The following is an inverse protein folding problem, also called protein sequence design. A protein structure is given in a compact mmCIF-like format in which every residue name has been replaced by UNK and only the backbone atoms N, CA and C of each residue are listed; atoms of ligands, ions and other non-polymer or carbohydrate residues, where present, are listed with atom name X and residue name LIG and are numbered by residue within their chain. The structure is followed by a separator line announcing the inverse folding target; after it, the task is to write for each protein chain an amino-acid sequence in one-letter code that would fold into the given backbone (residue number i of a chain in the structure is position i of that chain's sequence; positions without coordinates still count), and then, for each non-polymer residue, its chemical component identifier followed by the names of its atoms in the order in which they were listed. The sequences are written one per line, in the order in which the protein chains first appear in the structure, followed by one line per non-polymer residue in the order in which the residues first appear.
data_IF_696972162462
#
_entry.id   IF_696972162462
#
_cell.length_a   1.000
_cell.length_b   1.000
_cell.length_c   1.000
_cell.angle_alpha   90.00
_cell.angle_beta   90.00
_cell.angle_gamma   90.00
#
_symmetry.space_group_name_H-M   'P 1'
#
loop_
_entity.id
_entity.type
_entity.pdbx_description
1 polymer ?
#
# COMPACT_ATOMS: atom_id res chain seq x y z
N UNK A 1 5.21 -4.59 -26.70
CA UNK A 1 4.97 -3.00 -25.99
C UNK A 1 3.87 -2.92 -25.75
N UNK A 2 4.01 -2.64 -24.53
CA UNK A 2 2.68 -2.01 -24.12
C UNK A 2 1.97 -0.85 -25.07
N UNK A 3 0.74 -0.58 -25.52
CA UNK A 3 0.18 0.26 -26.04
C UNK A 3 0.94 2.07 -26.16
N UNK A 4 1.09 2.34 -24.92
CA UNK A 4 1.18 3.71 -24.42
C UNK A 4 2.80 3.84 -24.54
N UNK A 5 3.39 3.26 -24.97
CA UNK A 5 4.65 3.20 -25.56
C UNK A 5 4.77 3.44 -26.83
N UNK A 6 3.67 3.17 -27.95
CA UNK A 6 4.15 3.17 -29.34
C UNK A 6 3.18 4.73 -29.10
N UNK A 7 2.42 5.14 -28.53
CA UNK A 7 1.86 6.65 -28.46
C UNK A 7 3.00 7.61 -27.99
N UNK A 8 3.71 7.48 -27.08
CA UNK A 8 5.02 7.94 -27.24
C UNK A 8 5.90 8.11 -27.44
N UNK A 9 6.21 7.31 -28.40
CA UNK A 9 7.10 7.43 -29.56
C UNK A 9 6.26 8.48 -30.58
N UNK A 10 5.02 8.26 -31.32
CA UNK A 10 5.06 9.10 -31.89
C UNK A 10 4.20 10.36 -32.07
N UNK A 11 4.37 10.62 -30.65
CA UNK A 11 3.89 12.23 -29.90
C UNK A 11 5.42 13.20 -29.56
N UNK A 12 6.51 12.27 -29.93
CA UNK A 12 7.78 12.83 -29.51
C UNK A 12 8.66 13.09 -30.57
N UNK A 13 8.94 14.55 -31.12
CA UNK A 13 9.69 14.99 -32.07
C UNK A 13 11.61 14.43 -32.10
N UNK A 14 11.84 14.15 -31.14
CA UNK A 14 13.29 14.09 -31.11
C UNK A 14 13.61 12.80 -29.64
N UNK A 15 14.38 12.33 -29.66
CA UNK A 15 15.35 11.25 -28.46
C UNK A 15 15.53 11.65 -27.66
N UNK A 16 15.40 12.96 -27.24
CA UNK A 16 15.39 13.91 -25.81
C UNK A 16 14.22 14.01 -25.69
N UNK A 17 13.44 14.29 -26.22
CA UNK A 17 11.58 14.63 -25.54
C UNK A 17 11.21 13.07 -25.46
N UNK A 18 11.37 12.01 -26.14
CA UNK A 18 10.87 10.73 -25.84
C UNK A 18 11.54 10.53 -24.21
N UNK A 19 13.05 10.91 -24.28
CA UNK A 19 13.64 10.64 -22.93
C UNK A 19 12.85 11.05 -21.44
N UNK A 20 12.93 12.50 -21.89
CA UNK A 20 12.28 12.84 -20.56
C UNK A 20 10.73 13.01 -20.58
N UNK A 21 10.28 12.61 -21.01
CA UNK A 21 8.78 12.16 -21.14
C UNK A 21 8.73 10.66 -20.53
N UNK A 22 9.19 9.28 -21.02
CA UNK A 22 9.75 7.80 -20.09
C UNK A 22 10.01 8.73 -18.64
N UNK A 23 10.97 9.18 -18.32
CA UNK A 23 11.41 9.62 -17.06
C UNK A 23 10.73 9.88 -16.35
N UNK A 24 9.55 10.84 -16.72
CA UNK A 24 8.67 11.58 -16.08
C UNK A 24 7.30 10.51 -16.00
N UNK A 25 7.14 9.98 -17.30
CA UNK A 25 6.20 8.31 -16.90
C UNK A 25 6.52 7.88 -15.34
N UNK A 26 8.37 6.92 -15.47
CA UNK A 26 8.50 6.06 -14.55
C UNK A 26 8.30 6.75 -13.38
N UNK A 27 8.86 8.14 -12.87
CA UNK A 27 8.52 9.11 -11.81
C UNK A 27 7.67 9.26 -11.04
N UNK A 28 6.36 9.14 -12.05
CA UNK A 28 4.66 9.49 -11.73
C UNK A 28 4.37 7.86 -11.10
N UNK A 29 4.95 6.48 -11.82
CA UNK A 29 4.02 5.16 -11.20
C UNK A 29 5.02 5.38 -10.17
N UNK A 30 6.52 5.75 -9.89
CA UNK A 30 6.98 5.50 -8.52
C UNK A 30 6.44 6.46 -7.26
N UNK A 31 5.83 7.57 -7.63
CA UNK A 31 4.93 8.47 -6.45
C UNK A 31 3.70 7.01 -6.62
N UNK A 32 3.00 6.86 -7.31
CA UNK A 32 2.18 6.07 -7.31
C UNK A 32 2.03 5.24 -6.32
N UNK A 33 2.94 4.82 -6.21
CA UNK A 33 3.57 3.09 -5.48
C UNK A 33 3.95 3.54 -4.35
N UNK A 34 4.62 4.61 -3.66
CA UNK A 34 5.22 5.31 -2.58
C UNK A 34 3.30 5.81 -1.81
N UNK A 35 2.87 6.47 -2.45
CA UNK A 35 1.72 6.32 -2.44
C UNK A 35 0.81 5.58 -1.08
N UNK A 36 0.59 4.70 -2.28
CA UNK A 36 0.18 2.95 -2.08
C UNK A 36 0.39 2.92 -0.77
N UNK A 37 2.24 2.63 -0.90
CA UNK A 37 2.34 2.09 0.37
C UNK A 37 2.16 2.85 1.67
N UNK A 38 2.63 4.46 1.40
CA UNK A 38 1.85 5.22 2.68
C UNK A 38 0.94 5.10 3.14
N UNK A 39 -0.05 5.08 2.34
CA UNK A 39 -1.61 4.49 2.72
C UNK A 39 -1.75 3.46 3.33
N UNK A 40 -1.02 1.78 2.66
CA UNK A 40 -1.50 1.03 3.60
C UNK A 40 -1.02 1.37 5.00
N UNK A 41 0.82 1.53 5.20
CA UNK A 41 0.98 1.96 6.45
C UNK A 41 0.64 2.63 7.82
N UNK A 42 -0.31 3.58 7.17
CA UNK A 42 -1.28 4.52 8.32
C UNK A 42 -2.04 3.54 8.36
N UNK A 43 -2.80 2.67 8.16
CA UNK A 43 -3.97 2.38 7.76
C UNK A 43 -3.52 0.85 9.32
N UNK A 44 -2.60 0.70 8.72
CA UNK A 44 -1.79 -0.26 10.11
C UNK A 44 -1.44 0.58 11.17
N UNK A 45 -0.76 1.49 10.97
CA UNK A 45 -0.62 2.09 11.99
C UNK A 45 -1.30 2.88 13.08
N UNK A 46 -2.78 2.99 12.29
CA UNK A 46 -3.77 3.76 13.20
C UNK A 46 -4.78 2.48 13.17
N UNK A 47 -4.96 0.91 12.71
CA UNK A 47 -6.11 0.25 13.06
C UNK A 47 -6.18 -0.18 14.79
N UNK A 48 -7.49 0.22 14.87
CA UNK A 48 -7.84 -0.27 16.20
C UNK A 48 -9.33 -0.69 15.95
N UNK A 49 -9.57 -1.28 17.11
CA UNK A 49 -10.93 -2.07 16.97
C UNK A 49 -12.12 -1.02 17.20
N UNK A 50 -13.29 -1.17 16.73
CA UNK A 50 -14.47 -0.20 16.57
C UNK A 50 -15.36 -1.15 17.55
N UNK A 51 -15.73 -0.08 18.77
CA UNK A 51 -16.88 -0.55 19.90
C UNK A 51 -17.54 -1.55 19.66
N UNK A 52 -18.02 -2.38 19.82
CA UNK A 52 -19.24 -3.31 19.47
C UNK A 52 -19.21 -3.77 18.19
N UNK A 53 -17.97 -4.21 17.60
CA UNK A 53 -17.56 -5.31 16.45
C UNK A 53 -17.55 -6.34 17.13
N UNK A 54 -17.61 -7.37 16.34
CA UNK A 54 -17.23 -8.76 16.56
C UNK A 54 -15.71 -8.92 16.54
N UNK A 55 -14.84 -10.30 17.38
CA UNK A 55 -13.49 -9.83 17.36
C UNK A 55 -13.33 -10.43 16.42
N UNK A 56 -13.91 -11.63 15.37
CA UNK A 56 -13.76 -12.23 14.38
C UNK A 56 -13.97 -11.48 13.06
N UNK A 57 -14.55 -9.91 13.29
CA UNK A 57 -15.32 -9.02 12.14
C UNK A 57 -13.82 -8.16 12.44
N UNK A 58 -13.07 -8.19 13.78
CA UNK A 58 -12.32 -6.63 13.70
C UNK A 58 -11.16 -8.11 13.37
N UNK A 59 -11.15 -9.32 13.81
CA UNK A 59 -9.41 -10.41 13.14
C UNK A 59 -9.70 -9.87 11.81
N UNK A 60 -10.77 -10.31 10.59
CA UNK A 60 -10.59 -10.12 9.23
C UNK A 60 -10.41 -9.05 8.85
N UNK A 61 -10.88 -8.10 9.17
CA UNK A 61 -10.68 -7.01 8.43
C UNK A 61 -8.73 -6.82 9.22
N UNK A 62 -8.18 -6.71 10.33
CA UNK A 62 -6.71 -6.77 10.34
C UNK A 62 -6.22 -7.62 9.51
N UNK A 63 -6.34 -8.75 9.21
CA UNK A 63 -5.89 -9.96 7.98
C UNK A 63 -5.61 -9.53 6.72
N UNK A 64 -6.39 -8.67 6.25
CA UNK A 64 -6.75 -7.54 5.54
C UNK A 64 -5.75 -6.54 4.98
N UNK A 65 -5.45 -5.71 6.06
CA UNK A 65 -4.20 -4.86 6.24
C UNK A 65 -3.07 -5.48 6.53
N UNK A 66 -3.15 -6.79 7.11
CA UNK A 66 -1.51 -7.50 6.87
C UNK A 66 -1.43 -7.59 5.73
N UNK A 67 -2.13 -8.27 5.19
CA UNK A 67 -1.93 -8.67 3.36
C UNK A 67 -2.03 -7.54 2.47
N UNK A 68 -2.35 -6.46 2.75
CA UNK A 68 -2.00 -5.19 1.94
C UNK A 68 -0.73 -5.05 1.80
N UNK A 69 -0.07 -4.73 3.49
CA UNK A 69 1.31 -4.43 3.91
C UNK A 69 2.09 -5.25 3.16
N UNK A 70 2.00 -6.42 3.27
CA UNK A 70 2.98 -7.66 2.88
C UNK A 70 2.98 -7.66 1.13
N UNK A 71 2.11 -7.19 0.26
CA UNK A 71 1.50 -6.98 -1.04
C UNK A 71 3.03 -5.67 -1.71
N UNK A 72 2.57 -4.70 -0.49
CA UNK A 72 3.59 -3.48 -0.59
C UNK A 72 5.29 -3.76 0.07
N UNK A 73 5.48 -5.05 0.12
CA UNK A 73 6.72 -5.48 0.86
C UNK A 73 7.36 -5.28 1.76
N UNK A 74 6.36 -5.30 2.78
CA UNK A 74 6.75 -4.75 4.51
C UNK A 74 6.77 -6.09 4.90
N UNK A 75 7.86 -6.50 5.50
CA UNK A 75 8.29 -7.50 6.30
C UNK A 75 8.22 -7.48 7.78
N UNK A 76 7.24 -8.05 8.65
CA UNK A 76 6.78 -7.94 9.90
C UNK A 76 7.12 -9.49 10.43
N UNK A 77 7.54 -9.55 11.36
CA UNK A 77 7.59 -11.25 12.35
C UNK A 77 6.17 -11.04 12.85
N UNK A 78 5.76 -12.27 13.05
CA UNK A 78 3.97 -12.46 13.62
C UNK A 78 4.32 -11.90 14.53
N UNK A 79 5.19 -11.99 15.84
CA UNK A 79 5.29 -11.77 17.16
C UNK A 79 4.85 -10.19 17.26
N UNK A 80 5.09 -9.16 16.17
CA UNK A 80 4.89 -7.64 16.18
C UNK A 80 3.44 -7.70 16.04
N UNK A 81 3.42 -8.80 14.94
CA UNK A 81 1.55 -8.76 14.52
C UNK A 81 0.66 -8.68 15.52
N UNK A 82 1.11 -9.75 15.83
CA UNK A 82 0.57 -10.35 17.27
C UNK A 82 0.44 -9.20 18.04
N UNK A 83 1.43 -8.96 18.51
CA UNK A 83 1.64 -7.83 19.99
C UNK A 83 0.59 -6.82 19.67
N UNK A 84 0.73 -5.82 17.98
CA UNK A 84 -0.03 -5.52 17.87
C UNK A 84 -1.44 -5.25 17.34
N UNK A 85 -1.98 -6.22 17.44
CA UNK A 85 -3.23 -6.63 17.31
C UNK A 85 -3.75 -6.52 18.51
N UNK A 86 -3.16 -7.28 19.51
CA UNK A 86 -3.58 -7.57 20.99
C UNK A 86 -3.70 -6.16 21.71
N UNK A 87 -2.52 -4.96 21.89
CA UNK A 87 -2.77 -4.22 21.84
C UNK A 87 -3.77 -3.00 21.27
N UNK A 88 -4.49 -3.27 19.98
CA UNK A 88 -5.36 -2.30 19.26
C UNK A 88 -6.67 -3.00 19.46
N UNK A 89 -7.05 -3.98 20.24
CA UNK A 89 -8.75 -4.44 20.68
C UNK A 89 -9.38 -3.80 21.53
N UNK A 90 -10.47 -3.68 21.58
CA UNK A 90 -11.36 -2.95 22.75
C UNK A 90 -10.95 -3.10 24.14
N UNK A 91 -11.08 -1.96 25.16
CA UNK A 91 -10.61 -2.48 26.53
C UNK A 91 -11.56 -3.88 27.16
N UNK A 92 -12.66 -3.91 26.80
CA UNK A 92 -13.53 -5.09 27.30
C UNK A 92 -12.83 -6.85 27.02
N UNK A 93 -12.26 -6.58 25.80
CA UNK A 93 -11.04 -8.09 25.78
C UNK A 93 -9.49 -7.55 26.18
N UNK A 94 -9.40 -6.68 26.90
CA UNK A 94 -7.88 -6.72 26.94
C UNK A 94 -7.90 -6.94 28.57
#
# INVERSE_FOLDING_TARGET
LPNDIYSLIDSNETAKDLRDALERQMRGSEYGEQDRKAVTLYGYKTFKATEGEQLLDTYLCYLQVINDLKKCGYKKDNCELNYKFLNNLQLDWK
#
